data_IF_916049264963
#
_entry.id   IF_916049264963
#
_cell.length_a   1.000
_cell.length_b   1.000
_cell.length_c   1.000
_cell.angle_alpha   90.00
_cell.angle_beta   90.00
_cell.angle_gamma   90.00
#
_symmetry.space_group_name_H-M   'P 1'
#
loop_
_entity.id
_entity.type
_entity.pdbx_description
1 polymer ?
#
# COMPACT_ATOMS: atom_id res chain seq x y z
N UNK A 1 -24.00 -42.24 17.36
CA UNK A 1 -23.77 -42.73 15.84
C UNK A 1 -23.83 -41.63 14.44
N UNK A 2 -22.69 -41.98 13.85
CA UNK A 2 -22.68 -40.54 12.62
C UNK A 2 -22.81 -41.65 11.38
N UNK A 3 -24.06 -41.23 10.60
CA UNK A 3 -24.63 -42.21 9.69
C UNK A 3 -23.97 -41.87 8.14
N UNK A 4 -23.49 -42.74 7.46
CA UNK A 4 -22.87 -42.85 6.27
C UNK A 4 -23.66 -43.06 4.86
N UNK A 5 -24.16 -41.52 4.34
CA UNK A 5 -24.97 -41.53 3.53
C UNK A 5 -24.72 -40.13 2.77
N UNK A 6 -24.37 -39.93 1.26
CA UNK A 6 -22.70 -40.60 0.69
C UNK A 6 -22.35 -39.33 -0.05
N UNK A 7 -21.05 -40.08 0.06
CA UNK A 7 -20.08 -38.34 -0.42
C UNK A 7 -20.03 -37.74 -1.62
N UNK A 8 -20.89 -38.95 -2.27
CA UNK A 8 -21.15 -38.63 -3.65
C UNK A 8 -21.51 -40.14 -4.56
N UNK A 9 -22.64 -39.58 -5.24
CA UNK A 9 -23.50 -38.41 -5.92
C UNK A 9 -24.75 -38.44 -5.41
N UNK A 10 -25.80 -37.31 -6.01
CA UNK A 10 -26.37 -36.73 -5.57
C UNK A 10 -26.26 -35.01 -5.36
N UNK A 11 -26.78 -34.38 -4.88
CA UNK A 11 -26.49 -32.28 -4.48
C UNK A 11 -26.23 -33.16 -2.82
N UNK A 12 -25.45 -32.46 -3.05
CA UNK A 12 -24.74 -32.20 -1.39
C UNK A 12 -25.25 -31.81 -0.19
N UNK A 13 -25.83 -32.34 0.71
CA UNK A 13 -26.59 -32.35 1.62
C UNK A 13 -25.65 -32.15 3.61
N UNK A 14 -26.01 -31.73 4.36
CA UNK A 14 -25.74 -31.49 5.61
C UNK A 14 -24.07 -31.31 5.72
N UNK A 15 -23.60 -32.71 6.31
CA UNK A 15 -22.42 -32.88 6.38
C UNK A 15 -21.15 -32.36 5.47
N UNK A 16 -21.82 -32.86 4.65
CA UNK A 16 -20.80 -32.55 3.00
C UNK A 16 -20.50 -31.13 3.20
N UNK A 17 -21.20 -30.12 3.26
CA UNK A 17 -21.45 -28.87 3.05
C UNK A 17 -20.44 -28.30 4.45
N UNK A 18 -20.40 -28.70 5.19
CA UNK A 18 -19.48 -28.36 6.16
C UNK A 18 -18.00 -28.86 5.45
N UNK A 19 -17.97 -30.26 5.21
CA UNK A 19 -16.09 -29.93 4.30
C UNK A 19 -16.23 -29.77 3.36
N UNK A 20 -17.30 -29.06 2.59
CA UNK A 20 -16.76 -27.91 1.24
C UNK A 20 -16.67 -26.38 1.92
N UNK A 21 -17.15 -26.33 2.86
CA UNK A 21 -17.05 -24.97 3.34
C UNK A 21 -15.83 -25.05 4.04
N UNK A 22 -14.86 -26.30 4.69
CA UNK A 22 -13.39 -26.11 5.00
C UNK A 22 -12.64 -26.47 4.23
N UNK A 23 -13.22 -26.95 2.79
CA UNK A 23 -11.76 -27.29 1.73
C UNK A 23 -12.18 -25.71 0.81
N UNK A 24 -13.04 -25.27 0.65
CA UNK A 24 -13.40 -23.65 0.34
C UNK A 24 -12.72 -22.50 0.94
N UNK A 25 -12.99 -23.01 2.37
CA UNK A 25 -12.05 -21.69 3.16
C UNK A 25 -10.27 -22.19 3.09
N UNK A 26 -9.72 -23.57 3.14
CA UNK A 26 -8.76 -24.04 2.84
C UNK A 26 -7.93 -22.57 1.89
N UNK A 27 -8.76 -23.56 0.51
CA UNK A 27 -8.26 -23.60 -0.94
C UNK A 27 -8.31 -21.93 -1.20
N UNK A 28 -9.41 -20.86 -1.27
CA UNK A 28 -9.85 -20.19 -1.49
C UNK A 28 -9.34 -18.89 -0.05
N UNK A 29 -10.38 -18.63 0.96
CA UNK A 29 -9.97 -18.04 2.03
C UNK A 29 -8.60 -18.39 2.68
N UNK A 30 -7.88 -18.82 2.92
CA UNK A 30 -6.39 -18.79 3.46
C UNK A 30 -5.57 -18.04 2.55
N UNK A 31 -5.41 -18.65 1.24
CA UNK A 31 -4.63 -17.90 0.33
C UNK A 31 -5.37 -16.45 -0.17
N UNK A 32 -6.71 -16.13 0.19
CA UNK A 32 -7.22 -14.34 -0.02
C UNK A 32 -6.84 -13.83 0.94
N UNK A 33 -6.75 -14.01 2.30
CA UNK A 33 -6.20 -13.52 3.38
C UNK A 33 -5.22 -13.48 3.66
N UNK A 34 -3.83 -14.29 3.18
CA UNK A 34 -2.75 -13.97 3.35
C UNK A 34 -2.11 -12.93 2.01
N UNK A 35 -2.79 -12.74 0.63
CA UNK A 35 -2.41 -11.80 -0.30
C UNK A 35 -3.17 -10.89 0.38
N UNK A 36 -4.71 -10.24 1.02
CA UNK A 36 -4.99 -9.39 1.49
C UNK A 36 -4.32 -8.62 2.77
N UNK A 37 -3.56 -9.39 3.52
CA UNK A 37 -2.96 -9.02 3.93
C UNK A 37 -1.80 -8.48 3.76
N UNK A 38 -0.63 -9.43 2.67
CA UNK A 38 0.36 -9.07 2.20
C UNK A 38 0.05 -7.26 1.37
N UNK A 39 -1.25 -7.27 0.48
CA UNK A 39 -1.02 -6.10 0.12
C UNK A 39 -1.56 -4.50 1.38
N UNK A 40 -2.22 -4.98 2.26
CA UNK A 40 -2.54 -4.03 3.43
C UNK A 40 -1.12 -3.72 3.88
N UNK A 41 -0.28 -4.97 4.13
CA UNK A 41 1.02 -4.47 4.99
C UNK A 41 2.11 -3.94 3.94
N UNK A 42 2.14 -4.15 2.84
CA UNK A 42 2.90 -3.74 2.23
C UNK A 42 2.31 -2.05 2.12
N UNK A 43 1.31 -2.01 1.34
CA UNK A 43 0.43 -0.30 1.41
C UNK A 43 1.03 0.57 2.32
N UNK A 44 0.43 0.38 3.26
CA UNK A 44 0.77 0.52 4.99
C UNK A 44 1.93 1.10 5.06
N UNK A 45 2.98 0.12 4.85
CA UNK A 45 4.29 0.38 4.95
C UNK A 45 5.21 1.61 4.40
N UNK A 46 4.37 1.50 2.77
CA UNK A 46 4.71 2.84 2.25
C UNK A 46 4.69 3.84 2.66
N UNK A 47 3.42 3.98 3.07
CA UNK A 47 3.07 5.20 3.85
C UNK A 47 3.24 5.42 5.31
N UNK A 48 4.55 4.74 5.70
CA UNK A 48 4.81 4.70 7.27
C UNK A 48 6.39 5.33 6.97
N UNK A 49 6.36 6.38 5.97
CA UNK A 49 7.71 7.50 6.50
C UNK A 49 9.48 7.10 6.53
N UNK A 50 9.86 6.22 5.78
CA UNK A 50 10.85 5.87 5.62
C UNK A 50 11.81 6.17 4.36
N UNK A 51 11.27 5.95 3.25
CA UNK A 51 12.06 6.37 1.80
C UNK A 51 11.47 7.69 1.63
N UNK A 52 10.09 7.87 2.05
CA UNK A 52 9.65 9.31 1.59
C UNK A 52 9.68 10.36 2.15
N UNK A 53 10.09 10.00 3.07
CA UNK A 53 10.46 11.10 4.22
C UNK A 53 12.01 11.66 4.33
N UNK A 54 12.62 10.80 3.53
CA UNK A 54 14.21 11.36 3.45
C UNK A 54 14.33 11.58 1.99
N UNK A 55 13.42 11.42 1.35
CA UNK A 55 13.16 11.88 -0.24
C UNK A 55 12.56 13.79 0.06
N UNK A 56 11.63 13.69 1.26
CA UNK A 56 10.54 14.88 0.76
C UNK A 56 11.81 15.96 1.75
N UNK A 57 12.30 15.28 2.54
CA UNK A 57 13.51 16.50 3.44
C UNK A 57 14.99 16.59 1.67
N UNK A 58 15.25 15.41 1.41
CA UNK A 58 16.15 16.33 0.07
C UNK A 58 15.60 17.59 -0.46
N UNK A 59 14.19 17.36 -1.21
CA UNK A 59 13.25 17.88 -1.82
C UNK A 59 13.30 19.62 -1.21
N UNK A 60 13.06 19.46 0.18
CA UNK A 60 13.09 20.42 1.00
C UNK A 60 14.56 21.30 0.72
N UNK A 61 15.27 21.20 1.26
CA UNK A 61 16.46 21.31 1.32
C UNK A 61 17.39 21.82 0.37
N UNK A 62 16.78 21.28 -1.00
CA UNK A 62 17.01 21.72 -2.64
C UNK A 62 16.05 23.02 -2.68
N UNK A 63 14.76 22.74 -2.70
CA UNK A 63 14.17 24.27 -2.51
C UNK A 63 14.58 25.25 -2.17
N UNK A 64 14.99 25.24 -0.61
CA UNK A 64 15.76 26.50 0.15
C UNK A 64 16.94 26.95 -0.61
N UNK A 65 17.39 26.26 -1.01
CA UNK A 65 19.18 26.39 -1.97
C UNK A 65 18.47 27.08 -3.16
N UNK A 66 17.59 26.91 -4.35
CA UNK A 66 16.99 27.36 -5.41
C UNK A 66 16.42 28.81 -4.73
N UNK A 67 15.63 28.66 -3.81
CA UNK A 67 15.16 29.67 -3.19
C UNK A 67 16.01 31.09 -2.62
N UNK A 68 16.88 30.93 -2.39
CA UNK A 68 18.67 31.45 -2.06
C UNK A 68 18.77 32.09 -3.35
N UNK A 69 19.40 31.22 -4.42
CA UNK A 69 19.54 31.83 -5.65
C UNK A 69 18.78 32.35 -6.45
N UNK A 70 17.38 32.17 -6.33
CA UNK A 70 16.58 32.94 -6.86
C UNK A 70 16.69 34.27 -5.94
N UNK A 71 16.66 34.59 -4.87
CA UNK A 71 16.54 35.31 -4.00
C UNK A 71 17.57 36.56 -4.58
N UNK A 72 18.80 36.04 -4.41
CA UNK A 72 20.00 36.63 -4.48
C UNK A 72 20.55 37.20 -6.04
N UNK A 73 19.81 36.54 -6.97
CA UNK A 73 19.80 36.88 -8.08
C UNK A 73 18.40 38.06 -8.43
N UNK A 74 17.54 38.17 -7.63
CA UNK A 74 15.96 39.21 -7.99
C UNK A 74 16.75 40.42 -7.60
N UNK A 75 17.10 40.17 -6.20
CA UNK A 75 17.62 41.50 -5.34
C UNK A 75 18.72 42.15 -6.28
N UNK A 76 19.78 41.23 -7.40
CA UNK A 76 20.93 42.03 -7.97
C UNK A 76 20.46 42.84 -8.94
N UNK A 77 19.02 42.21 -9.81
CA UNK A 77 18.51 42.86 -10.86
C UNK A 77 17.75 43.93 -10.42
N UNK A 78 17.36 44.01 -9.04
CA UNK A 78 16.58 45.57 -8.97
C UNK A 78 17.71 46.86 -8.46
N UNK A 79 18.59 46.43 -8.52
CA UNK A 79 20.22 46.99 -7.74
C UNK A 79 20.37 47.63 -9.09
N UNK A 80 20.93 47.01 -10.18
CA UNK A 80 21.35 47.13 -11.42
C UNK A 80 19.90 48.19 -12.50
N UNK A 81 18.90 48.21 -12.00
CA UNK A 81 17.53 49.14 -12.32
C UNK A 81 17.86 50.18 -12.04
N UNK A 82 18.05 50.59 -10.68
CA UNK A 82 17.74 51.63 -9.89
C UNK A 82 19.09 52.58 -9.83
N UNK A 83 19.97 51.77 -10.19
CA UNK A 83 21.54 52.50 -10.61
C UNK A 83 21.51 53.19 -12.44
N UNK A 84 20.66 52.90 -12.80
CA UNK A 84 20.46 53.93 -14.10
C UNK A 84 19.90 54.60 -14.79
#
# INVERSE_FOLDING_TARGET
MVSLVPAFGGVPGGPELVIIMIIAVLLFGVPLVLVAGAVVYLTTRSDDGGADADRIAELEAEVERLREQVGDDGDKLEEEEESS
#
